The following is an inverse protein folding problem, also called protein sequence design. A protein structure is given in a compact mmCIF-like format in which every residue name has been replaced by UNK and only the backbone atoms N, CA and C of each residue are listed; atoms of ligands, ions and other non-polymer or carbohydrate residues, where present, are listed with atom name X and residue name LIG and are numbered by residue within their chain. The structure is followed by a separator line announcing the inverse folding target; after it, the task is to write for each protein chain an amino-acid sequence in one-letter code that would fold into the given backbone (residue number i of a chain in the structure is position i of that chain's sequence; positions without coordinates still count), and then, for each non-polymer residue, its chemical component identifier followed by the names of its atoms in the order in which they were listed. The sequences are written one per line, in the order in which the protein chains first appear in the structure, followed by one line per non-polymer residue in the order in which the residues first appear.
data_IF_240443441451
#
_entry.id   IF_240443441451
#
_cell.length_a   1.000
_cell.length_b   1.000
_cell.length_c   1.000
_cell.angle_alpha   90.00
_cell.angle_beta   90.00
_cell.angle_gamma   90.00
#
_symmetry.space_group_name_H-M   'P 1'
#
loop_
_entity.id
_entity.type
_entity.pdbx_description
1 polymer ?
#
# COMPACT_ATOMS: atom_id res chain seq x y z
N UNK A 1 16.59 -7.03 9.58
CA UNK A 1 15.68 -6.27 8.14
C UNK A 1 15.15 -7.65 7.59
N UNK A 2 14.28 -8.44 8.46
CA UNK A 2 14.30 -9.86 7.55
C UNK A 2 13.73 -9.23 5.77
N UNK A 3 14.03 -9.87 4.58
CA UNK A 3 13.77 -10.32 3.80
C UNK A 3 12.66 -10.90 4.12
N UNK A 4 11.50 -11.06 3.52
CA UNK A 4 10.52 -12.45 3.85
C UNK A 4 11.07 -12.93 2.28
N UNK A 5 11.35 -14.36 2.01
CA UNK A 5 11.74 -14.87 0.65
C UNK A 5 10.95 -16.19 0.22
N UNK A 6 10.34 -16.21 -0.75
CA UNK A 6 9.44 -17.24 -1.48
C UNK A 6 10.79 -18.14 -2.55
N UNK A 7 10.65 -18.91 -2.78
CA UNK A 7 11.56 -19.70 -3.44
C UNK A 7 12.83 -18.91 -3.90
N UNK A 8 13.25 -18.68 -2.74
CA UNK A 8 15.05 -17.92 -3.38
C UNK A 8 14.80 -16.62 -3.66
N UNK A 9 13.69 -15.51 -3.68
CA UNK A 9 13.70 -14.79 -4.41
C UNK A 9 13.05 -13.44 -3.46
N UNK A 10 13.40 -12.53 -3.04
CA UNK A 10 12.44 -11.19 -2.15
C UNK A 10 11.10 -11.26 -2.61
N UNK A 11 10.11 -10.92 -1.40
CA UNK A 11 8.78 -10.60 -2.19
C UNK A 11 8.30 -9.38 -2.91
N UNK A 12 9.47 -8.83 -2.66
CA UNK A 12 9.38 -7.15 -3.43
C UNK A 12 10.50 -6.63 -5.01
N UNK A 13 11.12 -8.75 -5.23
CA UNK A 13 12.06 -8.32 -5.98
C UNK A 13 11.35 -7.73 -7.42
N UNK A 14 11.54 -6.71 -8.19
CA UNK A 14 10.98 -6.21 -8.87
C UNK A 14 10.99 -6.96 -10.52
N UNK A 15 10.44 -7.08 -11.19
CA UNK A 15 10.66 -7.71 -12.36
C UNK A 15 11.45 -6.81 -13.50
N UNK A 16 12.56 -7.48 -13.98
CA UNK A 16 13.61 -6.55 -14.87
C UNK A 16 12.60 -6.00 -15.99
N UNK A 17 13.21 -4.98 -16.79
CA UNK A 17 12.76 -4.55 -17.65
C UNK A 17 11.96 -5.60 -18.52
N UNK A 18 13.08 -6.45 -19.17
CA UNK A 18 13.03 -7.90 -19.89
C UNK A 18 11.58 -8.39 -19.76
N UNK A 19 11.43 -8.82 -18.74
CA UNK A 19 10.63 -9.39 -17.72
C UNK A 19 9.30 -8.53 -17.94
N UNK A 20 8.97 -7.86 -17.83
CA UNK A 20 8.20 -6.67 -17.17
C UNK A 20 7.17 -6.61 -19.10
N UNK A 21 8.36 -6.04 -19.93
CA UNK A 21 7.68 -6.23 -21.37
C UNK A 21 7.92 -6.92 -22.31
N UNK A 22 8.29 -8.59 -21.82
CA UNK A 22 8.51 -9.18 -23.09
C UNK A 22 7.45 -10.50 -21.93
N UNK A 23 7.91 -10.98 -20.62
CA UNK A 23 6.69 -11.28 -20.01
C UNK A 23 5.42 -11.07 -19.18
N UNK A 24 4.97 -10.03 -19.69
CA UNK A 24 4.30 -9.17 -18.89
C UNK A 24 4.03 -9.69 -17.22
N UNK A 25 5.59 -9.86 -16.76
CA UNK A 25 5.49 -10.03 -15.34
C UNK A 25 5.12 -8.69 -14.39
N UNK A 26 4.18 -8.49 -13.23
CA UNK A 26 3.81 -7.29 -12.94
C UNK A 26 4.23 -7.58 -11.42
N UNK A 27 4.37 -6.69 -10.25
CA UNK A 27 4.34 -6.48 -9.09
C UNK A 27 3.19 -6.95 -8.73
N UNK A 28 3.71 -8.02 -7.88
CA UNK A 28 2.27 -8.90 -7.38
C UNK A 28 1.61 -7.97 -5.88
N UNK A 29 0.32 -7.62 -5.79
CA UNK A 29 -0.22 -6.75 -4.73
C UNK A 29 -0.75 -8.01 -3.67
N UNK A 30 -0.48 -7.37 -2.59
CA UNK A 30 -1.13 -8.39 -1.40
C UNK A 30 -2.42 -7.80 -1.05
N UNK A 31 -3.80 -7.69 -1.46
CA UNK A 31 -4.97 -7.43 -0.84
C UNK A 31 -5.59 -7.78 0.47
N UNK A 32 -5.67 -7.03 1.42
CA UNK A 32 -6.41 -7.02 2.68
C UNK A 32 -7.60 -6.75 2.35
N UNK A 33 -8.27 -7.95 3.29
CA UNK A 33 -10.02 -7.18 2.73
C UNK A 33 -10.28 -7.40 4.51
N UNK A 34 -11.62 -6.61 4.72
CA UNK A 34 -12.20 -6.59 6.01
C UNK A 34 -14.21 -6.89 5.08
N UNK A 35 -14.43 -7.86 5.19
CA UNK A 35 -16.06 -8.06 4.42
C UNK A 35 -17.16 -8.73 5.38
N UNK A 36 -18.09 -7.80 5.13
CA UNK A 36 -19.48 -8.54 6.39
C UNK A 36 -20.37 -9.31 5.44
N UNK A 37 -20.23 -10.03 5.96
CA UNK A 37 -21.36 -10.92 4.82
C UNK A 37 -22.65 -11.30 6.10
N UNK A 38 -23.98 -10.61 5.45
CA UNK A 38 -25.05 -10.59 6.58
C UNK A 38 -24.70 -10.26 7.95
N UNK A 39 -23.92 -9.46 8.51
CA UNK A 39 -23.72 -9.14 9.46
C UNK A 39 -22.57 -9.73 10.54
N UNK A 40 -22.01 -11.00 9.55
CA UNK A 40 -20.48 -11.76 10.17
C UNK A 40 -19.29 -11.26 9.02
N UNK A 41 -18.47 -10.58 10.21
CA UNK A 41 -17.14 -10.37 10.08
C UNK A 41 -16.62 -10.86 9.47
N UNK A 42 -15.77 -11.09 8.33
CA UNK A 42 -14.19 -11.67 7.58
C UNK A 42 -13.31 -10.68 7.68
N UNK A 43 -12.15 -11.91 7.80
CA UNK A 43 -10.72 -11.11 7.43
C UNK A 43 -10.23 -12.13 6.33
N UNK A 44 -9.87 -11.00 5.29
CA UNK A 44 -9.43 -12.19 4.23
C UNK A 44 -7.76 -11.49 3.23
N UNK A 45 -7.15 -12.12 2.68
CA UNK A 45 -5.65 -11.90 2.65
C UNK A 45 -5.89 -13.02 1.26
N UNK A 46 -5.93 -11.68 0.20
CA UNK A 46 -5.60 -12.04 -1.12
C UNK A 46 -4.73 -12.46 -1.65
N UNK A 47 -3.73 -13.42 -2.08
CA UNK A 47 -2.40 -13.33 -2.54
C UNK A 47 -2.36 -14.09 -3.45
N UNK A 48 -0.96 -14.40 -4.46
CA UNK A 48 -0.55 -15.41 -5.18
C UNK A 48 -0.20 -16.59 -4.38
N UNK A 49 -0.23 -17.30 -4.81
CA UNK A 49 -0.48 -19.31 -4.60
C UNK A 49 0.83 -19.21 -4.15
N UNK A 50 1.94 -18.69 -4.63
CA UNK A 50 3.47 -19.33 -4.09
C UNK A 50 4.32 -18.56 -3.11
N UNK A 51 2.91 -17.54 -2.51
CA UNK A 51 3.72 -16.41 -1.63
C UNK A 51 2.30 -16.96 -0.23
N UNK A 52 1.66 -17.72 -0.05
CA UNK A 52 0.48 -18.21 1.01
C UNK A 52 1.25 -18.77 2.25
N UNK A 53 2.57 -19.71 2.00
CA UNK A 53 3.56 -19.88 3.24
C UNK A 53 4.32 -18.77 3.70
N UNK A 54 4.70 -17.97 3.21
CA UNK A 54 5.79 -17.30 3.56
C UNK A 54 4.39 -16.07 4.46
N UNK A 55 3.37 -15.75 4.27
CA UNK A 55 2.28 -14.51 4.67
C UNK A 55 1.76 -15.98 6.15
N UNK A 56 1.78 -17.02 6.06
CA UNK A 56 0.94 -17.61 7.11
C UNK A 56 2.00 -17.93 7.97
N UNK A 57 3.33 -17.84 7.83
CA UNK A 57 4.44 -18.11 8.63
C UNK A 57 4.45 -16.72 9.53
N UNK A 58 4.13 -15.76 8.76
CA UNK A 58 4.68 -14.18 9.13
C UNK A 58 3.47 -14.13 9.94
N UNK A 59 2.19 -14.35 9.77
CA UNK A 59 0.75 -14.46 10.55
C UNK A 59 1.13 -14.84 12.11
N UNK A 60 1.40 -16.40 11.78
CA UNK A 60 1.60 -16.96 13.35
C UNK A 60 3.08 -16.46 13.86
N UNK A 61 3.62 -16.57 13.50
CA UNK A 61 5.42 -15.80 14.27
C UNK A 61 4.39 -14.41 15.57
N UNK A 62 3.23 -13.63 14.78
CA UNK A 62 2.98 -12.53 15.43
C UNK A 62 2.02 -12.86 16.16
N UNK A 63 0.39 -13.89 15.59
CA UNK A 63 -0.40 -14.57 16.11
C UNK A 63 -0.68 -16.13 16.13
N UNK A 64 0.22 -16.83 17.06
CA UNK A 64 0.06 -18.02 17.20
C UNK A 64 -1.39 -18.77 17.36
N UNK A 65 -2.26 -17.85 17.90
CA UNK A 65 -3.64 -18.56 18.20
C UNK A 65 -4.88 -18.18 16.61
N UNK A 66 -4.45 -17.60 16.03
CA UNK A 66 -5.11 -17.19 14.79
C UNK A 66 -5.42 -18.59 13.65
N UNK A 67 -6.54 -18.70 13.57
CA UNK A 67 -6.55 -19.56 12.66
C UNK A 67 -6.90 -19.34 10.73
N UNK A 68 -6.22 -19.90 10.15
CA UNK A 68 -6.24 -19.46 8.86
C UNK A 68 -6.77 -20.77 7.66
N UNK A 69 -7.61 -20.44 6.79
CA UNK A 69 -7.61 -21.61 6.22
C UNK A 69 -8.15 -21.08 4.65
N UNK A 70 -8.24 -22.13 3.74
CA UNK A 70 -8.52 -21.17 2.36
C UNK A 70 -10.03 -21.59 1.80
N UNK A 71 -10.20 -20.54 2.01
CA UNK A 71 -11.92 -20.11 1.35
C UNK A 71 -11.76 -20.25 -0.07
N UNK A 72 -13.27 -20.58 -0.26
CA UNK A 72 -13.99 -19.63 -1.97
C UNK A 72 -13.86 -18.01 -1.88
N UNK A 73 -13.33 -17.64 -2.99
CA UNK A 73 -13.89 -16.51 -3.27
C UNK A 73 -14.83 -15.68 -2.89
N UNK A 74 -15.78 -15.06 -1.86
CA UNK A 74 -16.65 -14.13 -1.91
C UNK A 74 -17.79 -13.41 -3.17
N UNK A 75 -16.55 -13.25 -4.08
CA UNK A 75 -17.07 -12.15 -4.59
C UNK A 75 -18.05 -12.67 -5.80
N UNK A 76 -17.27 -14.39 -5.57
CA UNK A 76 -18.69 -15.46 -6.98
C UNK A 76 -19.77 -15.58 -6.30
N UNK A 77 -19.86 -15.42 -5.14
CA UNK A 77 -21.70 -14.93 -4.58
C UNK A 77 -22.45 -14.03 -4.92
N UNK A 78 -21.77 -13.12 -5.48
CA UNK A 78 -22.77 -11.45 -5.80
C UNK A 78 -22.53 -11.85 -7.96
N UNK A 79 -23.68 -11.50 -8.61
CA UNK A 79 -24.09 -11.38 -9.38
C UNK A 79 -23.20 -10.72 -10.42
N UNK A 80 -22.79 -10.92 -11.59
CA UNK A 80 -21.83 -10.02 -12.16
C UNK A 80 -22.08 -8.86 -12.83
N UNK A 81 -23.42 -9.50 -12.75
CA UNK A 81 -24.60 -7.90 -13.54
C UNK A 81 -25.23 -7.28 -12.58
N UNK A 82 -24.75 -6.65 -11.53
CA UNK A 82 -24.80 -5.95 -10.30
C UNK A 82 -24.62 -4.19 -10.71
N UNK A 83 -25.69 -3.22 -10.82
CA UNK A 83 -27.32 -3.64 -10.20
C UNK A 83 -28.05 -4.81 -11.65
N UNK A 84 -28.77 -5.19 -10.24
CA UNK A 84 -30.10 -5.74 -10.92
C UNK A 84 -31.15 -5.74 -10.51
N UNK A 85 -31.97 -6.46 -10.74
CA UNK A 85 -33.84 -6.97 -9.98
C UNK A 85 -33.65 -7.18 -8.55
N UNK A 86 -32.31 -7.98 -8.05
CA UNK A 86 -32.27 -8.50 -6.74
C UNK A 86 -31.22 -8.19 -6.19
N UNK A 87 -30.17 -7.47 -6.72
CA UNK A 87 -28.86 -6.92 -5.78
C UNK A 87 -28.52 -5.41 -6.55
N UNK A 88 -28.44 -4.61 -5.77
CA UNK A 88 -28.28 -3.00 -5.52
C UNK A 88 -26.50 -3.36 -5.11
N UNK A 89 -25.61 -2.05 -5.64
CA UNK A 89 -24.33 -1.87 -5.35
C UNK A 89 -24.28 -0.58 -5.41
N UNK A 90 -23.37 -0.37 -4.52
CA UNK A 90 -22.96 1.33 -3.93
C UNK A 90 -21.87 1.02 -3.52
N UNK A 91 -20.80 2.07 -3.91
CA UNK A 91 -19.18 2.13 -3.92
C UNK A 91 -18.62 3.64 -3.55
N UNK A 92 -17.54 3.52 -2.98
CA UNK A 92 -16.38 4.58 -3.06
C UNK A 92 -15.10 4.65 -2.79
N UNK A 93 -14.27 4.83 -3.79
CA UNK A 93 -12.82 5.01 -3.72
C UNK A 93 -12.39 6.12 -2.23
N UNK A 94 -10.99 5.38 -1.61
CA UNK A 94 -10.47 6.77 -0.67
C UNK A 94 -9.43 6.84 -1.27
N UNK A 95 -8.92 8.23 -0.97
CA UNK A 95 -7.75 8.48 -1.35
C UNK A 95 -6.79 9.54 -0.44
N UNK A 96 -5.78 9.16 -0.82
CA UNK A 96 -5.14 9.95 0.52
C UNK A 96 -5.03 11.12 0.20
N UNK A 97 -5.39 12.33 1.71
CA UNK A 97 -5.17 13.55 1.34
C UNK A 97 -3.77 14.36 0.99
N UNK A 98 -3.03 13.96 1.73
CA UNK A 98 -1.19 14.38 1.21
C UNK A 98 -0.57 12.96 0.23
N UNK A 99 0.27 13.56 0.03
CA UNK A 99 0.92 12.80 -1.12
C UNK A 99 1.61 11.11 -0.04
N UNK A 100 1.39 9.85 -0.89
CA UNK A 100 1.98 9.03 -0.44
C UNK A 100 3.05 8.41 0.28
N UNK A 101 4.15 9.32 -0.01
CA UNK A 101 5.36 9.45 0.49
C UNK A 101 5.69 9.75 2.44
N UNK A 102 4.26 10.28 2.84
CA UNK A 102 3.64 10.82 4.06
C UNK A 102 3.71 9.41 4.82
N UNK A 103 4.21 8.93 5.73
CA UNK A 103 3.71 7.96 6.57
C UNK A 103 2.27 7.80 7.08
N UNK A 104 1.29 7.00 6.92
CA UNK A 104 -0.03 6.78 7.49
C UNK A 104 0.11 6.30 9.13
N UNK A 105 -0.68 6.59 9.95
CA UNK A 105 -0.90 6.35 11.12
C UNK A 105 -1.01 4.83 11.12
N UNK A 106 0.10 4.17 11.93
CA UNK A 106 0.20 2.71 12.53
C UNK A 106 -0.81 2.29 13.59
N UNK A 107 -1.06 1.62 14.25
CA UNK A 107 -1.82 1.13 15.27
C UNK A 107 -0.85 1.47 16.67
N UNK A 108 0.51 1.43 16.76
CA UNK A 108 0.85 1.52 18.37
C UNK A 108 0.78 3.39 18.14
N UNK A 109 0.68 4.22 17.15
CA UNK A 109 0.64 5.65 17.32
C UNK A 109 -0.33 6.06 17.27
N UNK A 110 -1.99 5.17 17.51
CA UNK A 110 -3.14 5.58 18.36
C UNK A 110 -3.01 5.99 19.70
N UNK A 111 -2.13 4.87 20.30
CA UNK A 111 -1.57 4.89 22.15
C UNK A 111 -1.13 5.48 22.55
N UNK A 112 0.24 6.08 21.52
CA UNK A 112 1.71 6.74 21.99
C UNK A 112 1.23 9.03 22.68
N UNK A 113 -0.18 9.00 21.73
CA UNK A 113 -0.29 10.44 21.71
C UNK A 113 -0.92 11.22 22.86
N UNK A 114 -1.02 10.51 24.14
CA UNK A 114 -1.87 11.09 25.15
C UNK A 114 -0.94 11.31 26.29
N UNK A 115 -1.05 12.52 27.13
CA UNK A 115 -0.31 12.36 28.34
C UNK A 115 -0.35 11.69 29.57
N UNK A 116 0.37 10.89 30.44
CA UNK A 116 0.61 10.18 31.07
C UNK A 116 -0.42 10.51 32.40
N UNK A 117 -1.51 11.83 32.23
CA UNK A 117 -2.02 12.14 33.43
C UNK A 117 -3.16 12.04 33.47
N UNK A 118 -3.68 10.74 32.56
CA UNK A 118 -4.95 10.38 32.67
C UNK A 118 -5.68 8.93 33.01
N UNK A 119 -4.83 8.41 34.15
CA UNK A 119 -5.75 7.36 34.86
C UNK A 119 -6.70 6.69 34.05
N UNK A 120 -6.65 5.76 33.75
CA UNK A 120 -7.83 4.59 33.16
C UNK A 120 -8.82 5.36 31.60
N UNK A 121 -8.06 6.48 30.89
CA UNK A 121 -8.63 6.20 29.26
C UNK A 121 -8.73 4.89 28.80
N UNK A 122 -10.01 4.24 28.66
CA UNK A 122 -10.70 3.33 28.03
C UNK A 122 -9.84 3.35 26.24
N UNK A 123 -8.40 2.22 26.69
CA UNK A 123 -8.01 2.16 24.93
C UNK A 123 -8.66 1.55 24.10
N UNK A 124 -9.87 2.66 23.01
CA UNK A 124 -10.42 2.36 22.59
C UNK A 124 -9.78 1.58 21.00
N UNK A 125 -10.21 0.29 20.19
CA UNK A 125 -9.44 0.18 19.53
C UNK A 125 -10.16 0.59 18.63
N UNK A 126 -9.96 1.68 17.37
CA UNK A 126 -9.66 2.33 15.82
C UNK A 126 -10.55 1.15 14.99
N UNK A 127 -10.67 -0.29 15.22
CA UNK A 127 -11.15 -1.26 14.67
C UNK A 127 -12.21 -1.47 15.18
N UNK A 128 -12.38 -1.28 16.28
CA UNK A 128 -13.96 -2.02 17.10
C UNK A 128 -15.38 -1.11 16.56
N UNK A 129 -15.07 -0.24 16.35
CA UNK A 129 -16.14 0.77 15.87
C UNK A 129 -16.62 0.47 14.49
N UNK A 130 -15.56 -0.08 14.00
CA UNK A 130 -16.25 -0.57 12.49
C UNK A 130 -16.18 -1.67 12.23
N UNK A 131 -16.20 -2.38 13.01
CA UNK A 131 -16.56 -3.83 13.53
C UNK A 131 -17.85 -3.76 13.66
N UNK A 132 -18.42 -2.97 14.61
CA UNK A 132 -19.70 -2.83 15.06
C UNK A 132 -20.93 -2.39 14.09
N UNK A 133 -20.16 -1.62 13.68
CA UNK A 133 -20.94 -1.50 12.36
C UNK A 133 -21.68 -2.28 10.79
N UNK A 134 -19.89 -2.96 10.97
CA UNK A 134 -20.32 -4.47 10.07
C UNK A 134 -21.12 -5.19 10.29
N UNK A 135 -21.26 -5.50 11.89
CA UNK A 135 -22.00 -6.62 12.38
C UNK A 135 -24.13 -5.99 12.45
N UNK A 136 -23.93 -4.42 11.70
CA UNK A 136 -25.34 -4.02 11.58
C UNK A 136 -26.04 -4.76 10.39
N UNK A 137 -25.14 -5.34 9.70
CA UNK A 137 -25.78 -5.37 8.12
C UNK A 137 -26.67 -6.82 8.30
N UNK A 138 -27.82 -6.96 7.62
CA UNK A 138 -28.45 -7.86 7.56
C UNK A 138 -29.10 -9.11 6.60
N UNK A 139 -29.64 -10.09 6.69
CA UNK A 139 -29.77 -10.84 5.87
C UNK A 139 -29.86 -10.16 4.70
N UNK A 140 -29.01 -11.04 3.11
CA UNK A 140 -28.81 -10.40 2.17
C UNK A 140 -27.61 -9.00 2.02
N UNK A 141 -27.46 -8.45 2.78
CA UNK A 141 -26.35 -7.23 2.54
C UNK A 141 -24.89 -7.41 3.19
N UNK A 142 -24.14 -7.06 2.44
CA UNK A 142 -22.55 -7.16 2.65
C UNK A 142 -22.22 -5.87 2.72
N UNK A 143 -20.97 -5.91 3.15
CA UNK A 143 -20.29 -4.61 3.40
C UNK A 143 -18.29 -5.13 2.47
N UNK A 144 -18.04 -4.57 1.72
CA UNK A 144 -16.59 -5.25 1.27
C UNK A 144 -15.64 -3.96 1.36
N UNK A 145 -14.38 -4.19 2.70
CA UNK A 145 -13.65 -2.90 2.74
C UNK A 145 -12.22 -3.62 2.06
N UNK A 146 -11.43 -2.78 1.12
CA UNK A 146 -10.25 -3.56 0.36
C UNK A 146 -10.01 -2.69 0.37
N UNK A 147 -8.35 -3.24 0.61
CA UNK A 147 -6.71 -2.39 0.72
C UNK A 147 -6.20 -3.15 0.06
N UNK A 148 -5.99 -2.62 -1.48
CA UNK A 148 -4.50 -3.25 -2.07
C UNK A 148 -3.05 -2.36 -1.62
N UNK A 149 -2.59 -3.57 -1.20
CA UNK A 149 -0.84 -2.90 -0.66
C UNK A 149 0.53 -3.44 -2.21
N UNK A 150 0.26 -2.47 -2.94
CA UNK A 150 1.47 -3.08 -3.93
C UNK A 150 2.96 -2.18 -3.28
N UNK A 151 3.76 -3.20 -3.55
CA UNK A 151 5.13 -2.61 -3.34
C UNK A 151 6.09 -2.05 -4.16
N UNK A 152 6.43 -0.98 -3.63
CA UNK A 152 7.09 0.06 -4.97
C UNK A 152 8.66 -0.08 -4.49
N UNK A 153 9.00 -0.75 -5.69
CA UNK A 153 10.55 -1.17 -6.00
C UNK A 153 10.96 0.37 -5.56
N UNK A 154 12.59 0.51 -5.70
CA UNK A 154 13.40 1.36 -5.55
C UNK A 154 14.26 1.49 -6.66
N UNK A 155 13.61 1.59 -8.12
CA UNK A 155 14.79 1.53 -8.77
C UNK A 155 14.40 2.86 -9.78
N UNK A 156 15.37 2.86 -10.21
CA UNK A 156 15.94 4.27 -10.74
C UNK A 156 15.64 4.12 -12.55
N UNK A 157 14.87 3.78 -12.39
CA UNK A 157 14.19 3.91 -13.80
C UNK A 157 13.60 5.21 -14.59
N UNK A 158 13.90 5.50 -15.45
CA UNK A 158 13.17 6.64 -16.15
C UNK A 158 12.10 6.76 -16.12
N UNK A 159 11.31 5.88 -16.22
CA UNK A 159 9.90 5.27 -16.61
C UNK A 159 9.08 5.47 -15.15
N UNK A 160 10.00 5.06 -13.96
CA UNK A 160 9.09 4.63 -12.95
C UNK A 160 9.70 6.08 -11.38
N UNK A 161 8.23 5.80 -10.85
CA UNK A 161 8.63 6.71 -10.24
C UNK A 161 9.69 6.76 -9.21
N UNK A 162 10.22 7.18 -8.91
CA UNK A 162 11.54 7.06 -7.72
C UNK A 162 10.90 8.04 -6.32
N UNK A 163 10.20 7.09 -5.75
CA UNK A 163 9.78 7.20 -4.00
C UNK A 163 10.42 7.90 -3.26
N UNK A 164 11.85 7.28 -3.39
CA UNK A 164 12.80 7.74 -2.39
C UNK A 164 13.09 9.12 -2.56
N UNK A 165 13.52 9.36 -3.86
CA UNK A 165 13.73 10.64 -4.04
C UNK A 165 12.51 11.57 -3.69
N UNK A 166 11.20 11.66 -3.74
CA UNK A 166 9.73 12.33 -3.43
C UNK A 166 10.38 12.36 -1.87
N UNK A 167 10.29 11.19 -1.07
CA UNK A 167 10.17 11.08 0.09
C UNK A 167 11.36 12.10 0.67
N UNK A 168 12.49 11.93 0.20
CA UNK A 168 13.70 13.39 0.64
C UNK A 168 13.39 14.16 0.39
N UNK A 169 12.77 14.49 -0.96
CA UNK A 169 12.24 16.15 -0.73
C UNK A 169 11.17 16.77 0.15
N UNK A 170 9.94 15.79 0.21
CA UNK A 170 9.24 16.35 1.31
C UNK A 170 9.63 16.14 2.66
N UNK A 171 11.07 15.89 3.41
CA UNK A 171 11.44 15.53 4.84
C UNK A 171 12.43 16.39 4.38
N UNK A 172 13.22 17.31 3.23
CA UNK A 172 14.04 18.45 3.46
C UNK A 172 12.94 19.44 3.18
N UNK A 173 11.66 19.39 2.63
CA UNK A 173 10.98 20.63 3.02
C UNK A 173 10.19 21.15 4.28
N UNK A 174 9.87 20.16 4.92
CA UNK A 174 9.23 19.68 6.45
C UNK A 174 10.51 20.51 7.22
N UNK A 175 11.66 19.89 7.08
CA UNK A 175 13.16 20.53 7.49
C UNK A 175 13.00 21.63 7.26
N UNK A 176 13.17 22.32 6.23
CA UNK A 176 13.15 23.63 5.97
C UNK A 176 14.48 23.90 5.73
N UNK A 177 15.11 22.32 4.87
CA UNK A 177 16.67 22.48 4.46
C UNK A 177 16.80 23.21 3.06
N UNK A 178 17.70 23.89 2.66
CA UNK A 178 17.85 24.55 1.11
C UNK A 178 18.08 23.12 0.55
N UNK A 179 17.25 24.05 -0.87
CA UNK A 179 17.12 22.55 -1.88
C UNK A 179 18.66 23.06 -2.61
N UNK A 180 18.87 21.79 -2.43
CA UNK A 180 20.17 21.36 -3.19
C UNK A 180 19.78 21.71 -4.72
N UNK A 181 20.42 22.82 -5.66
CA UNK A 181 20.50 22.86 -6.76
C UNK A 181 20.28 21.79 -7.58
N UNK A 182 19.77 21.50 -8.87
CA UNK A 182 19.95 20.18 -9.26
C UNK A 182 21.79 20.75 -10.18
N UNK A 183 22.74 20.21 -9.86
CA UNK A 183 23.81 19.87 -10.24
C UNK A 183 23.40 19.79 -12.00
N UNK A 184 23.42 20.75 -12.68
CA UNK A 184 23.42 20.37 -14.68
C UNK A 184 24.13 19.99 -14.75
N UNK A 185 23.60 18.63 -15.27
CA UNK A 185 24.94 17.37 -15.79
C UNK A 185 26.10 17.76 -16.92
N UNK A 186 27.24 18.20 -16.35
CA UNK A 186 28.41 18.77 -17.17
C UNK A 186 28.11 18.13 -18.85
N UNK A 187 27.21 17.58 -19.13
CA UNK A 187 27.02 17.29 -20.55
C UNK A 187 26.17 18.39 -20.89
N UNK A 188 24.94 18.18 -20.27
CA UNK A 188 24.21 19.06 -20.94
C UNK A 188 24.86 20.86 -21.14
N UNK A 189 25.51 21.43 -20.16
CA UNK A 189 25.87 22.56 -19.86
C UNK A 189 27.26 22.23 -21.34
N UNK A 190 27.98 21.68 -21.44
CA UNK A 190 29.14 21.50 -22.70
C UNK A 190 28.33 21.53 -24.11
N UNK A 191 27.15 20.74 -23.89
CA UNK A 191 25.85 20.71 -25.29
C UNK A 191 25.42 22.18 -25.26
N UNK A 192 25.10 23.02 -24.32
CA UNK A 192 24.45 24.03 -24.52
C UNK A 192 25.32 24.74 -24.99
N UNK A 193 26.66 25.09 -24.91
CA UNK A 193 28.12 25.77 -24.93
C UNK A 193 28.55 26.03 -26.57
N UNK A 194 28.07 24.31 -27.13
CA UNK A 194 28.39 23.81 -28.20
C UNK A 194 27.17 24.45 -29.02
N UNK A 195 26.08 24.24 -28.54
CA UNK A 195 25.01 24.72 -29.71
C UNK A 195 24.73 26.42 -29.50
N UNK A 196 25.17 27.07 -28.42
CA UNK A 196 24.88 28.36 -28.39
C UNK A 196 26.06 29.26 -28.42
N UNK A 197 27.24 28.69 -28.33
CA UNK A 197 28.48 29.61 -28.71
C UNK A 197 28.70 30.50 -27.37
N UNK A 198 27.78 30.30 -26.25
CA UNK A 198 28.08 31.05 -25.36
C UNK A 198 28.88 30.54 -23.75
N UNK A 199 29.91 30.68 -23.26
CA UNK A 199 30.66 30.10 -22.02
C UNK A 199 29.45 29.98 -21.03
N UNK A 200 29.08 29.04 -20.38
CA UNK A 200 28.36 28.34 -19.18
C UNK A 200 28.71 29.43 -18.07
N UNK A 201 27.87 30.20 -17.36
CA UNK A 201 28.54 31.65 -16.77
C UNK A 201 28.16 32.74 -17.08
N UNK A 202 28.00 33.71 -18.35
CA UNK A 202 28.24 34.79 -18.89
C UNK A 202 26.30 35.20 -18.61
N UNK A 203 26.25 36.10 -17.59
CA UNK A 203 25.15 37.02 -17.26
C UNK A 203 25.46 38.31 -17.71
#
# INVERSE_FOLDING_TARGET
EGRAMTDGRPLYDPPDWWEKWFEGKLLQTIQLEMVSLEGEAHFYIRLEGGRRKAVESSIYSQYPDAEISAVEDYVKKVPRETPNKDWDIWGCDYKLIKKDVYPIKTYSKFFEEKPETSKEEKRIDPVATLLEGMAKFGPGEQLWIQLEAKPIANTKNWYERDFVSEGREVADELAKRPKKKKQKSILWEAAAEIVTGKPAGAE
#
